data_IF_174452908371
#
_entry.id   IF_174452908371
#
_cell.length_a   1.000
_cell.length_b   1.000
_cell.length_c   1.000
_cell.angle_alpha   90.00
_cell.angle_beta   90.00
_cell.angle_gamma   90.00
#
_symmetry.space_group_name_H-M   'P 1'
#
loop_
_entity.id
_entity.type
_entity.pdbx_description
1 polymer ?
#
# COMPACT_ATOMS: atom_id res chain seq x y z
N UNK A 1 18.02 -20.46 1.34
CA UNK A 1 16.22 -19.66 1.43
C UNK A 1 15.96 -19.25 0.40
N UNK A 2 14.93 -19.76 -0.45
CA UNK A 2 14.28 -19.33 -2.10
C UNK A 2 13.72 -18.29 -1.63
N UNK A 3 14.11 -16.80 -2.44
CA UNK A 3 13.53 -15.74 -2.85
C UNK A 3 12.34 -15.90 -3.62
N UNK A 4 11.30 -16.81 -3.25
CA UNK A 4 10.30 -17.13 -4.29
C UNK A 4 9.21 -15.81 -4.38
N UNK A 5 9.33 -15.36 -5.66
CA UNK A 5 8.57 -14.03 -5.87
C UNK A 5 6.96 -14.45 -5.03
N UNK A 6 6.46 -15.23 -4.56
CA UNK A 6 5.33 -15.30 -3.45
C UNK A 6 5.52 -14.39 -2.00
N UNK A 7 6.60 -14.93 -1.68
CA UNK A 7 7.23 -14.71 -0.53
C UNK A 7 7.89 -13.13 -0.11
N UNK A 8 8.54 -12.59 -1.48
CA UNK A 8 8.83 -10.95 -1.44
C UNK A 8 7.38 -10.72 -1.61
N UNK A 9 5.96 -10.76 -2.03
CA UNK A 9 5.57 -10.04 -2.20
C UNK A 9 4.29 -10.45 -0.99
N UNK A 10 4.34 -11.20 -0.36
CA UNK A 10 3.82 -11.40 0.81
C UNK A 10 4.56 -10.19 2.28
N UNK A 11 5.68 -10.56 1.97
CA UNK A 11 6.20 -9.57 2.98
C UNK A 11 6.08 -7.66 2.48
N UNK A 12 6.04 -7.75 1.62
CA UNK A 12 5.81 -6.22 1.03
C UNK A 12 4.46 -5.77 0.65
N UNK A 13 3.18 -6.70 1.19
CA UNK A 13 1.73 -6.49 1.44
C UNK A 13 1.42 -6.34 0.36
N UNK A 14 2.23 -6.70 -0.45
CA UNK A 14 1.19 -6.89 -2.21
C UNK A 14 0.46 -8.23 -2.44
N UNK A 15 -0.10 -7.93 -3.52
CA UNK A 15 -1.51 -9.29 -3.49
C UNK A 15 -0.54 -9.87 -4.42
N UNK A 16 -0.74 -11.66 -4.49
CA UNK A 16 0.26 -12.52 -4.66
C UNK A 16 -0.34 -12.98 -6.16
N UNK A 17 -1.34 -13.18 -6.47
CA UNK A 17 -1.70 -14.29 -7.32
C UNK A 17 -2.57 -13.11 -8.81
N UNK A 18 -1.29 -12.18 -8.99
CA UNK A 18 -1.02 -11.62 -10.62
C UNK A 18 -1.79 -10.31 -10.57
N UNK A 19 -2.63 -9.81 -9.65
CA UNK A 19 -3.88 -8.29 -9.65
C UNK A 19 -2.70 -7.47 -9.83
N UNK A 20 -3.19 -5.94 -10.29
CA UNK A 20 -2.53 -5.42 -10.58
C UNK A 20 -1.83 -4.43 -9.66
N UNK A 21 -1.00 -3.61 -9.38
CA UNK A 21 -0.43 -3.02 -8.16
C UNK A 21 -0.46 -1.48 -8.29
N UNK A 22 -0.93 -1.47 -9.19
CA UNK A 22 -1.03 -0.05 -9.64
C UNK A 22 -2.06 1.08 -9.57
N UNK A 23 -3.22 0.35 -10.00
CA UNK A 23 -4.19 1.11 -9.31
C UNK A 23 -5.11 0.17 -7.98
N UNK A 24 -5.19 -0.36 -7.97
CA UNK A 24 -6.40 -1.60 -7.40
C UNK A 24 -5.49 -3.21 -6.46
N UNK A 25 -5.08 -1.91 -5.64
CA UNK A 25 -4.61 -3.28 -4.42
C UNK A 25 -5.14 -2.37 -3.05
N UNK A 26 -5.72 -1.73 -2.92
CA UNK A 26 -5.89 -0.85 -1.40
C UNK A 26 -6.28 -2.17 -0.33
N UNK A 27 -7.03 -3.01 -0.72
CA UNK A 27 -7.46 -3.98 0.23
C UNK A 27 -5.99 -4.92 0.61
N UNK A 28 -5.06 -4.53 0.52
CA UNK A 28 -4.08 -5.90 0.67
C UNK A 28 -2.74 -4.60 1.10
N UNK A 29 -2.66 -3.43 0.73
CA UNK A 29 -1.80 -2.44 0.72
C UNK A 29 -2.17 -1.80 1.66
N UNK A 30 -3.36 -1.55 2.49
CA UNK A 30 -4.26 -0.53 3.04
C UNK A 30 -4.51 0.79 2.55
N UNK A 31 -4.98 2.21 3.17
CA UNK A 31 -4.94 3.06 2.93
C UNK A 31 -3.71 3.90 2.46
N UNK A 32 -4.51 5.20 1.68
CA UNK A 32 -3.45 5.97 0.72
C UNK A 32 -2.55 6.52 1.70
N UNK A 33 -1.04 6.05 2.19
CA UNK A 33 0.52 6.56 2.82
C UNK A 33 0.57 8.10 2.27
N UNK A 34 -0.21 9.14 2.94
CA UNK A 34 0.18 10.36 2.45
C UNK A 34 1.49 10.59 3.22
N UNK A 35 2.41 11.32 1.43
CA UNK A 35 3.60 11.79 2.13
C UNK A 35 3.87 13.00 3.26
N UNK A 36 4.37 12.72 4.27
CA UNK A 36 4.46 13.78 5.36
C UNK A 36 4.68 15.23 5.00
N UNK A 37 3.25 16.19 4.95
CA UNK A 37 3.19 17.11 4.11
C UNK A 37 2.06 17.52 3.31
N UNK A 38 1.52 16.57 3.01
CA UNK A 38 0.18 16.53 1.94
C UNK A 38 -0.91 16.07 2.60
N UNK A 39 -1.29 15.84 3.40
CA UNK A 39 -2.54 15.35 4.27
C UNK A 39 -2.76 15.69 5.09
N UNK A 40 -1.71 16.07 6.26
CA UNK A 40 -1.52 16.82 7.79
C UNK A 40 -2.82 18.18 7.74
N UNK A 41 -2.84 18.83 6.06
CA UNK A 41 -3.69 19.82 6.25
C UNK A 41 -4.82 19.57 6.22
N UNK A 42 -5.75 18.66 6.31
CA UNK A 42 -6.89 18.17 5.81
C UNK A 42 -7.71 17.49 6.84
N UNK A 43 -6.91 17.24 7.89
CA UNK A 43 -7.74 16.82 9.14
C UNK A 43 -7.71 18.09 10.05
N UNK A 44 -6.80 19.21 9.84
CA UNK A 44 -6.74 20.47 10.81
C UNK A 44 -8.30 21.42 10.14
N UNK A 45 -8.17 20.89 9.16
CA UNK A 45 -9.17 22.32 8.67
C UNK A 45 -10.76 21.61 9.14
N UNK A 46 -11.04 20.69 10.28
CA UNK A 46 -11.90 20.16 10.79
C UNK A 46 -12.28 20.84 12.38
N UNK A 47 -12.08 22.10 12.50
CA UNK A 47 -12.59 22.86 13.27
C UNK A 47 -12.61 24.34 12.54
#
# INVERSE_FOLDING_TARGET
DTKNYRGLRHARKLPVRGQRTRYNARTRKGPRKAVAGISVRKAVSKT
#
